data_IF_041026994632
#
_entry.id   IF_041026994632
#
_cell.length_a   1.000
_cell.length_b   1.000
_cell.length_c   1.000
_cell.angle_alpha   90.00
_cell.angle_beta   90.00
_cell.angle_gamma   90.00
#
_symmetry.space_group_name_H-M   'P 1'
#
loop_
_entity.id
_entity.type
_entity.pdbx_description
1 polymer ?
#
# COMPACT_ATOMS: atom_id res chain seq x y z
N UNK A 1 -32.50 1.63 0.51
CA UNK A 1 -31.14 1.13 -0.12
C UNK A 1 -30.01 2.27 0.97
N UNK A 2 -29.59 1.48 2.31
CA UNK A 2 -28.98 2.05 3.38
C UNK A 2 -27.73 2.90 2.36
N UNK A 3 -27.53 4.15 2.63
CA UNK A 3 -26.88 5.02 2.21
C UNK A 3 -25.49 5.18 2.43
N UNK A 4 -24.37 4.26 1.43
CA UNK A 4 -23.29 3.81 2.24
C UNK A 4 -22.60 4.66 2.47
N UNK A 5 -22.07 4.53 3.37
CA UNK A 5 -20.72 5.89 4.24
C UNK A 5 -20.24 6.25 3.51
N UNK A 6 -19.57 7.15 2.80
CA UNK A 6 -18.74 7.51 1.65
C UNK A 6 -17.06 6.99 2.52
N UNK A 7 -17.35 7.73 4.18
CA UNK A 7 -16.28 7.41 4.68
C UNK A 7 -16.05 5.73 5.05
N UNK A 8 -16.88 4.94 5.60
CA UNK A 8 -16.43 3.62 5.57
C UNK A 8 -15.64 3.11 4.23
N UNK A 9 -16.16 3.64 3.07
CA UNK A 9 -15.55 3.31 1.90
C UNK A 9 -13.83 3.37 1.58
N UNK A 10 -13.49 5.07 2.29
CA UNK A 10 -12.53 5.59 2.05
C UNK A 10 -11.46 5.17 3.14
N UNK A 11 -11.94 4.64 4.25
CA UNK A 11 -11.06 4.22 5.22
C UNK A 11 -10.72 2.87 5.03
N UNK A 12 -11.29 1.58 4.11
CA UNK A 12 -11.53 0.60 3.75
C UNK A 12 -10.16 0.34 2.36
N UNK A 13 -10.41 1.54 1.73
CA UNK A 13 -9.15 1.66 0.67
C UNK A 13 -8.24 2.20 1.12
N UNK A 14 -8.57 2.97 1.96
CA UNK A 14 -6.59 3.46 2.90
C UNK A 14 -5.45 2.16 3.42
N UNK A 15 -6.80 0.89 4.15
CA UNK A 15 -6.22 -0.03 4.45
C UNK A 15 -6.08 -1.06 3.66
N UNK A 16 -6.96 -1.39 2.60
CA UNK A 16 -6.32 -2.03 1.36
C UNK A 16 -5.20 -1.89 0.59
N UNK A 17 -4.69 -0.38 0.22
CA UNK A 17 -3.59 0.08 -0.19
C UNK A 17 -2.55 -0.76 1.09
N UNK A 18 -2.50 -0.10 2.29
CA UNK A 18 -1.59 -0.59 3.40
C UNK A 18 -1.31 -2.08 3.34
N UNK A 19 -2.48 -2.92 3.35
CA UNK A 19 -2.01 -4.33 3.43
C UNK A 19 -1.28 -4.54 2.35
N UNK A 20 -1.99 -4.54 0.93
CA UNK A 20 -0.91 -4.58 -0.44
C UNK A 20 0.60 -3.95 -0.18
N UNK A 21 0.56 -2.68 0.31
CA UNK A 21 2.10 -2.11 0.54
C UNK A 21 2.88 -3.53 1.63
N UNK A 22 2.50 -3.72 2.32
CA UNK A 22 3.17 -4.53 3.70
C UNK A 22 3.20 -6.29 3.09
N UNK A 23 2.30 -6.78 1.88
CA UNK A 23 2.72 -8.08 1.48
C UNK A 23 3.52 -7.59 0.77
N UNK A 24 4.12 -6.13 -0.46
CA UNK A 24 4.82 -6.17 -1.36
C UNK A 24 6.14 -5.98 0.06
N UNK A 25 6.37 -5.46 1.07
CA UNK A 25 7.49 -4.98 1.64
C UNK A 25 7.22 -6.41 1.92
N UNK A 26 6.96 -7.55 2.18
CA UNK A 26 7.33 -8.49 2.62
C UNK A 26 7.87 -9.62 1.66
N UNK A 27 6.37 -10.17 0.33
CA UNK A 27 7.78 -10.56 -0.90
C UNK A 27 8.75 -10.03 -1.22
N UNK A 28 9.19 -8.67 -1.09
CA UNK A 28 10.63 -7.90 -1.83
C UNK A 28 11.47 -8.72 -0.52
N UNK A 29 11.30 -8.53 0.57
CA UNK A 29 12.21 -9.09 1.42
C UNK A 29 12.46 -10.88 1.58
N UNK A 30 12.01 -11.29 0.65
CA UNK A 30 11.93 -12.68 0.59
C UNK A 30 12.86 -13.02 -0.88
N UNK A 31 12.51 -12.26 -1.46
CA UNK A 31 13.26 -12.41 -2.87
C UNK A 31 14.72 -11.87 -2.43
N UNK A 32 14.79 -10.84 -1.96
CA UNK A 32 16.36 -10.25 -1.46
C UNK A 32 16.86 -10.75 -0.45
N UNK A 33 16.44 -11.67 0.20
CA UNK A 33 16.69 -13.08 1.09
C UNK A 33 17.26 -14.48 0.59
N UNK A 34 17.49 -14.56 -0.76
CA UNK A 34 17.45 -15.19 -1.94
C UNK A 34 16.55 -16.77 -1.56
N UNK A 35 15.50 -16.31 -1.11
CA UNK A 35 14.89 -17.35 -1.22
C UNK A 35 13.98 -17.72 -2.07
N UNK A 36 14.18 -16.87 -3.31
CA UNK A 36 13.18 -16.69 -4.32
C UNK A 36 14.17 -16.80 -5.93
N UNK A 37 14.06 -17.57 -6.75
CA UNK A 37 14.88 -17.55 -7.98
C UNK A 37 14.77 -16.05 -8.76
N UNK A 38 13.96 -15.21 -8.37
CA UNK A 38 14.00 -14.17 -8.67
C UNK A 38 15.10 -12.86 -8.76
N UNK A 39 15.68 -12.28 -9.48
CA UNK A 39 16.72 -11.53 -9.56
C UNK A 39 16.68 -10.47 -7.60
N UNK A 40 17.46 -10.17 -7.32
CA UNK A 40 17.51 -9.10 -6.33
C UNK A 40 16.86 -7.76 -6.10
N UNK A 41 17.47 -7.06 -7.51
CA UNK A 41 16.86 -5.78 -7.95
C UNK A 41 15.20 -5.75 -8.09
N UNK A 42 14.19 -6.72 -8.38
CA UNK A 42 12.73 -6.87 -7.74
C UNK A 42 12.66 -6.84 -6.33
N UNK A 43 13.17 -7.60 -5.88
CA UNK A 43 13.47 -7.21 -4.07
C UNK A 43 13.61 -5.98 -3.93
N UNK A 44 14.05 -5.88 -4.14
CA UNK A 44 14.44 -4.37 -3.69
C UNK A 44 13.65 -3.01 -4.81
N UNK A 45 12.96 -2.91 -5.45
CA UNK A 45 12.37 -2.51 -5.78
C UNK A 45 10.58 -2.95 -5.39
N UNK A 46 10.45 -3.90 -5.24
CA UNK A 46 8.97 -4.61 -4.42
C UNK A 46 9.11 -3.86 -3.02
N UNK A 47 10.19 -4.02 -2.67
CA UNK A 47 10.39 -3.10 -0.89
C UNK A 47 10.16 -1.65 -1.39
N UNK A 48 10.77 -1.24 -2.08
CA UNK A 48 10.67 0.49 -2.55
C UNK A 48 9.05 1.03 -2.44
N UNK A 49 8.39 0.24 -3.51
CA UNK A 49 7.22 -0.23 -4.15
C UNK A 49 6.06 0.18 -2.65
N UNK A 50 6.65 -1.02 -2.07
CA UNK A 50 5.83 -1.49 -0.52
C UNK A 50 5.88 -0.50 0.27
N UNK A 51 7.09 0.23 0.70
CA UNK A 51 7.28 1.58 1.25
C UNK A 51 6.55 2.82 0.74
N UNK A 52 6.38 2.78 -0.24
CA UNK A 52 5.95 4.40 -0.42
C UNK A 52 4.35 3.91 -0.98
N UNK A 53 3.73 2.79 -0.96
CA UNK A 53 2.13 2.29 -0.52
C UNK A 53 2.08 2.54 0.95
N UNK A 54 2.53 2.04 2.15
CA UNK A 54 2.36 2.17 2.95
C UNK A 54 2.58 3.60 3.86
N UNK A 55 3.62 4.04 3.17
CA UNK A 55 3.46 5.45 4.12
C UNK A 55 3.25 7.23 2.72
N UNK A 56 3.17 6.46 1.33
CA UNK A 56 3.33 7.74 0.95
C UNK A 56 1.96 7.70 -0.13
N UNK A 57 1.20 6.84 -0.09
CA UNK A 57 0.08 6.80 -0.81
C UNK A 57 -0.94 7.27 0.59
N UNK A 58 -1.16 6.58 1.18
CA UNK A 58 -1.84 6.94 2.05
C UNK A 58 -2.32 8.45 2.69
N UNK A 59 -1.80 9.03 3.04
CA UNK A 59 -1.29 10.67 3.53
C UNK A 59 -2.07 11.37 2.77
N UNK A 60 -1.61 11.05 0.85
CA UNK A 60 -2.13 11.97 0.00
C UNK A 60 -3.66 10.95 -0.49
N UNK A 61 -4.07 10.41 -0.08
CA UNK A 61 -5.39 9.66 -0.78
C UNK A 61 -6.37 10.37 0.98
N UNK A 62 -5.72 10.76 1.85
CA UNK A 62 -6.12 11.33 2.89
C UNK A 62 -6.58 12.78 2.87
N UNK A 63 -5.61 13.26 2.16
CA UNK A 63 -5.20 14.77 1.46
C UNK A 63 -6.18 14.95 0.23
N UNK A 64 -6.25 14.60 -0.90
CA UNK A 64 -7.47 14.54 -1.77
C UNK A 64 -8.88 14.13 -1.53
N UNK A 65 -9.63 13.65 -0.16
CA UNK A 65 -10.28 13.27 -0.04
C UNK A 65 -10.64 14.14 1.39
N UNK A 66 -10.10 14.85 1.95
CA UNK A 66 -10.17 16.33 2.67
C UNK A 66 -11.22 17.34 1.93
N UNK A 67 -12.29 17.40 1.81
CA UNK A 67 -13.45 18.26 1.30
C UNK A 67 -12.50 19.69 2.18
N UNK A 68 -11.99 20.81 1.36
CA UNK A 68 -11.96 22.37 1.72
C UNK A 68 -13.39 22.54 2.43
N UNK A 69 -12.91 23.13 3.95
CA UNK A 69 -14.09 24.13 4.25
C UNK A 69 -14.15 25.29 3.34
#
# INVERSE_FOLDING_TARGET
MSERDPAAARFAIIQAVRLTGVACVIGGMIIATGRSSLPDWIGYVLLANGLVDVFVIPPILVRKWRTPK
#
